data_IF_189086648774
#
_entry.id   IF_189086648774
#
_cell.length_a   1.000
_cell.length_b   1.000
_cell.length_c   1.000
_cell.angle_alpha   90.00
_cell.angle_beta   90.00
_cell.angle_gamma   90.00
#
_symmetry.space_group_name_H-M   'P 1'
#
loop_
_entity.id
_entity.type
_entity.pdbx_description
1 polymer ?
#
# COMPACT_ATOMS: atom_id res chain seq x y z
N UNK A 1 21.08 -20.84 -4.49
CA UNK A 1 21.58 -21.13 -5.21
C UNK A 1 20.06 -21.52 -6.49
N UNK A 2 19.88 -21.02 -7.62
CA UNK A 2 18.74 -21.15 -8.53
C UNK A 2 19.07 -21.86 -9.43
N UNK A 3 18.95 -23.47 -9.61
CA UNK A 3 19.29 -24.23 -10.24
C UNK A 3 18.04 -24.06 -11.80
N UNK A 4 17.25 -23.57 -12.13
CA UNK A 4 16.65 -23.08 -13.25
C UNK A 4 17.05 -21.68 -14.12
N UNK A 5 17.83 -20.75 -13.72
CA UNK A 5 18.69 -19.73 -14.01
C UNK A 5 20.24 -19.98 -14.33
N UNK A 6 20.85 -21.44 -13.33
CA UNK A 6 21.84 -22.41 -13.77
C UNK A 6 22.07 -23.06 -15.04
N UNK A 7 20.93 -23.75 -15.24
CA UNK A 7 20.61 -24.58 -16.14
C UNK A 7 20.55 -23.42 -17.65
N UNK A 8 20.05 -22.23 -18.10
CA UNK A 8 19.97 -21.37 -18.79
C UNK A 8 21.26 -20.61 -18.98
N UNK A 9 21.97 -20.26 -17.88
CA UNK A 9 23.23 -19.21 -18.05
C UNK A 9 24.32 -19.74 -17.62
N UNK A 10 24.83 -21.21 -18.32
CA UNK A 10 25.92 -21.84 -17.81
C UNK A 10 27.12 -21.23 -18.73
N UNK A 11 28.33 -21.36 -18.16
CA UNK A 11 29.70 -20.82 -18.71
C UNK A 11 29.17 -19.13 -19.45
N UNK A 12 28.43 -18.51 -18.65
CA UNK A 12 28.22 -17.01 -18.70
C UNK A 12 28.29 -16.17 -17.86
N UNK A 13 28.67 -14.87 -17.68
CA UNK A 13 28.60 -13.92 -16.54
C UNK A 13 27.62 -13.40 -16.07
N UNK A 14 26.88 -13.77 -14.95
CA UNK A 14 25.54 -13.54 -14.44
C UNK A 14 25.67 -14.24 -13.12
N UNK A 15 24.82 -12.71 -12.70
CA UNK A 15 24.60 -12.83 -11.52
C UNK A 15 23.02 -12.38 -10.70
N UNK A 16 23.07 -13.20 -9.22
CA UNK A 16 21.49 -13.01 -8.91
C UNK A 16 22.15 -11.78 -8.13
N UNK A 17 20.77 -10.40 -7.95
CA UNK A 17 21.21 -9.63 -7.35
C UNK A 17 20.07 -8.87 -6.39
N UNK A 18 20.74 -7.99 -5.47
CA UNK A 18 19.67 -7.14 -4.61
C UNK A 18 18.69 -7.87 -3.72
N UNK A 19 17.58 -7.61 -3.80
CA UNK A 19 16.66 -8.43 -2.60
C UNK A 19 16.75 -9.74 -2.50
N UNK A 20 16.99 -10.58 -3.42
CA UNK A 20 16.75 -11.66 -3.17
C UNK A 20 18.24 -12.46 -2.71
N UNK A 21 18.93 -11.85 -2.97
CA UNK A 21 20.12 -12.46 -1.63
C UNK A 21 19.77 -12.14 -0.88
N UNK A 22 19.41 -10.75 -0.27
CA UNK A 22 19.63 -9.78 1.34
C UNK A 22 18.21 -11.32 1.42
N UNK A 23 17.20 -11.40 1.15
CA UNK A 23 15.82 -12.02 1.46
C UNK A 23 16.18 -13.99 1.65
N UNK A 24 17.30 -14.53 0.86
CA UNK A 24 17.93 -15.54 1.23
C UNK A 24 18.81 -15.85 2.78
N UNK A 25 19.45 -14.52 2.75
CA UNK A 25 20.10 -14.83 3.87
C UNK A 25 19.83 -14.14 5.13
N UNK A 26 18.25 -13.52 4.82
CA UNK A 26 17.39 -13.39 6.46
C UNK A 26 16.30 -14.76 6.50
N UNK A 27 16.87 -15.82 5.77
CA UNK A 27 16.00 -17.10 5.71
C UNK A 27 14.26 -16.44 5.65
N UNK A 28 14.13 -15.47 4.73
CA UNK A 28 12.91 -14.78 4.55
C UNK A 28 12.71 -15.22 2.54
N UNK A 29 10.86 -15.78 2.01
CA UNK A 29 10.94 -15.85 1.01
C UNK A 29 10.92 -14.98 0.12
N UNK A 30 11.69 -15.29 -1.45
CA UNK A 30 12.34 -15.03 -2.08
C UNK A 30 11.04 -14.85 -3.15
N UNK A 31 10.61 -13.76 -3.46
CA UNK A 31 9.33 -13.61 -4.62
C UNK A 31 9.91 -12.84 -5.73
N UNK A 32 10.42 -12.04 -6.17
CA UNK A 32 11.15 -11.81 -6.82
C UNK A 32 12.68 -12.11 -6.97
N UNK A 33 13.30 -12.52 -8.11
CA UNK A 33 14.50 -12.63 -8.72
C UNK A 33 15.29 -11.85 -9.41
N UNK A 34 16.05 -11.07 -9.17
CA UNK A 34 17.23 -9.67 -10.21
C UNK A 34 18.40 -10.85 -10.47
N UNK A 35 18.45 -10.57 -12.04
CA UNK A 35 19.52 -11.61 -12.63
C UNK A 35 20.23 -9.83 -13.54
N UNK A 36 21.34 -10.26 -13.63
CA UNK A 36 22.79 -8.92 -13.66
C UNK A 36 22.99 -10.21 -14.52
N UNK A 37 23.01 -9.84 -16.10
CA UNK A 37 23.89 -10.50 -16.81
C UNK A 37 24.01 -9.86 -18.47
N UNK A 38 24.89 -10.50 -19.35
CA UNK A 38 25.05 -9.58 -20.64
C UNK A 38 23.97 -9.82 -21.44
N UNK A 39 23.19 -10.28 -21.86
CA UNK A 39 21.95 -10.59 -22.54
C UNK A 39 20.56 -10.58 -22.29
N UNK A 40 20.40 -9.71 -21.31
CA UNK A 40 18.96 -9.79 -20.56
C UNK A 40 18.05 -10.51 -21.69
N UNK A 41 17.67 -9.98 -22.79
CA UNK A 41 16.40 -10.31 -23.64
C UNK A 41 16.18 -11.69 -24.14
N UNK A 42 17.54 -12.34 -24.66
CA UNK A 42 17.58 -13.70 -24.28
C UNK A 42 17.60 -14.90 -23.62
N UNK A 43 18.29 -14.21 -22.04
CA UNK A 43 18.09 -14.97 -20.78
C UNK A 43 16.93 -15.17 -20.60
N UNK A 44 16.36 -14.25 -20.48
CA UNK A 44 14.70 -13.93 -20.26
C UNK A 44 13.52 -14.71 -21.41
N UNK A 45 13.94 -14.64 -22.48
CA UNK A 45 13.35 -15.66 -24.00
C UNK A 45 13.95 -17.08 -23.69
N UNK A 46 15.07 -17.59 -23.21
CA UNK A 46 15.22 -19.28 -22.83
C UNK A 46 14.61 -19.26 -21.58
N UNK A 47 14.83 -18.45 -20.49
CA UNK A 47 13.75 -18.76 -19.09
C UNK A 47 12.68 -19.51 -19.42
N UNK A 48 11.79 -18.50 -20.06
CA UNK A 48 10.19 -18.35 -20.53
C UNK A 48 10.08 -19.53 -21.74
N UNK A 49 10.71 -20.19 -22.38
CA UNK A 49 10.88 -21.51 -23.32
C UNK A 49 11.25 -22.76 -22.56
N UNK A 50 11.96 -22.90 -21.51
CA UNK A 50 12.09 -23.63 -20.55
C UNK A 50 11.13 -24.29 -19.70
N UNK A 51 11.10 -23.07 -19.01
CA UNK A 51 10.21 -23.01 -17.31
C UNK A 51 8.77 -22.17 -17.61
N UNK A 52 8.12 -21.75 -18.89
CA UNK A 52 7.06 -21.38 -19.38
C UNK A 52 7.07 -20.35 -18.69
N UNK A 53 6.40 -19.48 -19.08
CA UNK A 53 5.71 -18.08 -18.33
C UNK A 53 5.70 -17.37 -19.36
N UNK A 54 5.08 -16.03 -19.34
CA UNK A 54 4.98 -14.48 -20.01
C UNK A 54 6.29 -13.61 -19.96
N UNK A 55 6.80 -12.92 -21.22
CA UNK A 55 7.89 -12.58 -21.30
C UNK A 55 7.22 -10.85 -21.64
N UNK A 56 8.38 -10.01 -21.27
CA UNK A 56 7.91 -8.82 -21.77
C UNK A 56 8.93 -7.54 -21.16
N UNK A 57 9.20 -6.52 -21.76
CA UNK A 57 10.20 -5.50 -21.68
C UNK A 57 9.53 -5.06 -20.36
N UNK A 58 10.43 -4.64 -19.13
CA UNK A 58 9.98 -4.27 -18.34
C UNK A 58 10.62 -2.53 -17.99
N UNK A 59 11.76 -2.44 -18.72
CA UNK A 59 12.19 -0.94 -18.98
C UNK A 59 13.20 -1.50 -20.56
N UNK A 60 12.64 -0.46 -21.47
CA UNK A 60 13.15 -0.29 -22.78
C UNK A 60 14.68 0.30 -22.91
N UNK A 61 14.18 1.51 -22.09
CA UNK A 61 15.54 2.24 -21.58
C UNK A 61 16.60 1.48 -21.25
N UNK A 62 16.23 0.89 -20.41
CA UNK A 62 17.64 0.36 -19.45
C UNK A 62 17.66 -1.60 -19.49
N UNK A 63 16.71 -1.87 -20.76
CA UNK A 63 17.38 -2.99 -21.07
C UNK A 63 16.79 -4.03 -20.42
N UNK A 64 15.79 -3.72 -19.46
CA UNK A 64 15.28 -4.86 -18.28
C UNK A 64 14.25 -6.11 -19.00
N UNK A 65 14.27 -7.14 -18.55
CA UNK A 65 13.09 -8.02 -19.11
C UNK A 65 12.95 -8.47 -18.05
N UNK A 66 11.32 -9.12 -17.55
CA UNK A 66 10.82 -9.90 -16.90
C UNK A 66 10.15 -10.96 -17.56
N UNK A 67 10.22 -11.89 -16.63
CA UNK A 67 9.84 -13.29 -16.88
C UNK A 67 8.57 -13.09 -15.71
N UNK A 68 7.21 -13.40 -16.19
CA UNK A 68 6.32 -13.52 -14.93
C UNK A 68 5.92 -15.70 -14.79
N UNK A 69 7.08 -16.25 -13.98
CA UNK A 69 6.38 -17.67 -14.46
C UNK A 69 5.04 -18.38 -14.09
N UNK A 70 4.76 -19.37 -15.05
CA UNK A 70 3.38 -20.02 -15.32
C UNK A 70 3.26 -20.84 -13.84
N UNK A 71 2.10 -20.62 -13.14
CA UNK A 71 1.70 -21.18 -11.79
C UNK A 71 2.88 -21.19 -10.27
N UNK A 72 3.38 -20.04 -10.47
CA UNK A 72 4.49 -19.54 -9.49
C UNK A 72 3.88 -18.12 -9.11
N UNK A 73 4.13 -17.18 -7.98
CA UNK A 73 3.68 -15.92 -7.67
C UNK A 73 5.18 -15.58 -8.06
N UNK A 74 5.96 -15.69 -8.06
CA UNK A 74 7.25 -15.64 -8.74
C UNK A 74 7.74 -14.78 -9.61
N UNK A 75 8.66 -13.66 -9.92
CA UNK A 75 8.61 -12.73 -10.84
C UNK A 75 10.48 -13.12 -10.89
N UNK A 76 11.05 -12.99 -12.66
CA UNK A 76 12.13 -13.15 -12.81
C UNK A 76 12.70 -11.78 -13.51
N UNK A 77 13.31 -11.09 -13.27
CA UNK A 77 13.83 -9.48 -13.73
C UNK A 77 15.18 -9.98 -14.28
N UNK A 78 15.78 -9.91 -15.68
CA UNK A 78 17.09 -9.50 -16.35
C UNK A 78 17.25 -8.51 -16.57
N UNK A 79 18.58 -8.24 -16.27
CA UNK A 79 18.90 -6.95 -16.51
C UNK A 79 20.56 -6.92 -16.47
N UNK A 80 21.28 -6.18 -18.15
CA UNK A 80 22.03 -5.79 -18.16
C UNK A 80 23.75 -5.38 -17.29
N UNK A 81 24.23 -6.63 -17.04
CA UNK A 81 25.35 -6.08 -16.34
C UNK A 81 26.51 -5.08 -17.45
N UNK A 82 26.25 -3.87 -17.00
CA UNK A 82 27.18 -2.63 -18.10
C UNK A 82 27.99 -2.29 -17.32
N UNK A 83 29.17 -2.01 -17.66
CA UNK A 83 30.12 -1.80 -16.69
C UNK A 83 30.56 -3.00 -15.73
N UNK A 84 30.15 -4.22 -15.54
CA UNK A 84 30.70 -5.52 -15.20
C UNK A 84 30.17 -4.87 -13.52
N UNK A 85 30.14 -6.25 -12.56
CA UNK A 85 29.49 -6.36 -11.25
C UNK A 85 30.10 -5.38 -10.55
N UNK A 86 30.84 -4.69 -10.19
CA UNK A 86 31.19 -3.43 -9.30
C UNK A 86 30.39 -2.42 -9.40
N UNK A 87 30.24 -2.22 -10.92
CA UNK A 87 29.63 -0.87 -11.12
C UNK A 87 28.34 -1.15 -10.90
N UNK A 88 27.86 -2.13 -11.26
CA UNK A 88 26.35 -2.43 -10.39
C UNK A 88 25.85 -2.41 -9.55
N UNK A 89 26.74 -3.21 -8.71
CA UNK A 89 26.85 -2.89 -7.24
C UNK A 89 26.57 -1.72 -6.20
N UNK A 90 27.73 -0.91 -7.17
CA UNK A 90 28.12 0.51 -6.53
C UNK A 90 26.79 1.30 -7.40
N UNK A 91 25.89 1.05 -7.72
CA UNK A 91 24.68 2.11 -7.74
C UNK A 91 23.21 1.52 -7.12
N UNK A 92 23.44 0.49 -6.42
CA UNK A 92 22.49 0.10 -5.56
C UNK A 92 22.74 1.27 -4.09
N UNK A 93 21.52 1.31 -4.12
CA UNK A 93 20.90 2.06 -2.43
C UNK A 93 21.92 1.24 -1.15
N UNK A 94 21.31 0.34 -0.54
CA UNK A 94 22.24 0.04 0.61
C UNK A 94 23.44 -0.93 0.28
N UNK A 95 23.79 -1.22 1.10
CA UNK A 95 25.14 -2.55 1.60
C UNK A 95 24.41 -3.66 1.21
N UNK A 96 23.45 -4.41 2.02
CA UNK A 96 22.70 -5.62 1.99
C UNK A 96 22.02 -5.80 1.20
N UNK A 97 21.73 -4.72 0.35
CA UNK A 97 21.03 -5.43 -1.27
C UNK A 97 21.96 -4.72 -2.20
N UNK A 98 23.84 -4.71 -2.31
CA UNK A 98 24.52 -4.58 -3.30
C UNK A 98 25.69 -5.92 -2.86
N UNK A 99 24.82 -6.78 -2.40
CA UNK A 99 25.56 -8.36 -2.59
C UNK A 99 25.14 -9.24 -3.89
N UNK A 100 25.42 -9.95 -4.34
CA UNK A 100 25.38 -10.88 -5.84
C UNK A 100 26.04 -12.19 -5.49
N UNK A 101 25.31 -13.03 -6.14
CA UNK A 101 25.75 -14.39 -6.31
C UNK A 101 25.49 -15.19 -7.32
N UNK A 102 26.73 -15.46 -7.70
CA UNK A 102 27.31 -16.05 -9.51
C UNK A 102 26.38 -17.33 -9.50
N UNK A 103 25.76 -16.52 -10.27
CA UNK A 103 24.29 -18.24 -10.56
C UNK A 103 25.49 -19.41 -11.37
N UNK A 104 27.20 -19.19 -11.78
CA UNK A 104 27.30 -20.67 -12.19
C UNK A 104 27.60 -21.51 -10.98
N UNK A 105 28.49 -20.68 -9.92
CA UNK A 105 29.16 -20.94 -9.18
C UNK A 105 28.15 -21.56 -7.47
N UNK A 106 27.33 -20.24 -7.29
CA UNK A 106 26.59 -19.70 -5.89
C UNK A 106 27.61 -19.03 -5.11
N UNK A 107 28.92 -18.59 -5.41
CA UNK A 107 29.96 -18.22 -4.86
C UNK A 107 29.36 -16.66 -4.39
N UNK A 108 29.17 -16.09 -3.56
CA UNK A 108 28.77 -14.69 -2.54
C UNK A 108 29.94 -13.94 -3.20
N UNK A 109 29.06 -12.35 -3.94
CA UNK A 109 30.16 -11.33 -4.08
C UNK A 109 29.70 -10.59 -3.05
N UNK A 110 30.67 -9.56 -1.98
CA UNK A 110 30.15 -8.41 -1.58
C UNK A 110 31.23 -7.34 -0.88
N UNK A 111 31.27 -6.39 -1.93
CA UNK A 111 32.79 -5.39 -2.14
C UNK A 111 31.88 -4.46 -0.90
N UNK A 112 31.24 -4.40 -0.57
CA UNK A 112 30.62 -3.35 0.35
C UNK A 112 29.82 -3.87 1.80
N UNK A 113 30.65 -5.24 2.05
CA UNK A 113 30.41 -5.16 3.60
C UNK A 113 28.81 -5.52 3.80
N UNK A 114 28.02 -6.10 3.17
CA UNK A 114 26.67 -5.98 2.79
C UNK A 114 26.07 -7.26 3.94
N UNK A 115 26.48 -8.42 4.36
CA UNK A 115 26.53 -9.01 4.96
C UNK A 115 26.84 -9.17 6.24
N UNK A 116 27.75 -7.90 6.29
CA UNK A 116 28.27 -7.65 7.90
C UNK A 116 27.17 -6.91 8.60
N UNK A 117 26.61 -6.06 7.27
CA UNK A 117 25.28 -4.91 8.57
C UNK A 117 24.19 -5.52 7.92
N UNK A 118 24.00 -6.30 7.21
CA UNK A 118 22.29 -7.41 7.37
C UNK A 118 22.70 -8.28 8.85
N UNK A 119 23.89 -8.43 9.03
CA UNK A 119 23.87 -9.04 10.54
C UNK A 119 23.91 -8.29 11.64
N UNK A 120 24.25 -7.53 11.19
CA UNK A 120 24.12 -6.37 12.89
C UNK A 120 23.04 -5.36 12.84
N UNK A 121 22.17 -5.67 11.67
CA UNK A 121 21.01 -4.87 11.57
C UNK A 121 20.79 -3.42 11.45
N UNK A 122 22.03 -3.14 10.27
CA UNK A 122 22.29 -1.67 9.81
C UNK A 122 21.91 -1.44 8.34
N UNK A 123 21.41 -0.21 8.56
CA UNK A 123 21.04 -0.05 7.65
C UNK A 123 22.03 1.06 6.60
N UNK A 124 23.28 0.84 5.71
CA UNK A 124 24.19 2.13 5.46
C UNK A 124 24.03 1.81 3.89
N UNK A 125 24.50 3.18 3.46
CA UNK A 125 24.45 3.78 1.84
C UNK A 125 25.61 3.02 1.40
N UNK A 126 25.07 2.44 -0.15
CA UNK A 126 26.73 2.17 -0.64
C UNK A 126 27.18 3.60 -1.09
N UNK A 127 26.94 4.42 -1.49
CA UNK A 127 27.46 5.91 -1.41
C UNK A 127 27.19 6.85 -0.74
N UNK A 128 27.59 8.31 -0.53
CA UNK A 128 27.31 9.46 -0.04
C UNK A 128 26.06 9.98 -1.01
N UNK A 129 26.36 9.86 -2.54
CA UNK A 129 25.56 10.43 -3.42
C UNK A 129 23.81 9.64 -3.91
N UNK A 130 23.66 8.33 -2.45
CA UNK A 130 22.91 7.62 -3.11
C UNK A 130 21.44 8.69 -2.64
N UNK A 131 20.96 9.26 -2.09
CA UNK A 131 19.76 10.12 -2.16
C UNK A 131 19.89 11.29 -2.90
N UNK A 132 21.06 11.59 -3.54
CA UNK A 132 20.69 12.70 -4.69
C UNK A 132 19.96 11.82 -6.06
N UNK A 133 21.28 11.01 -6.25
CA UNK A 133 21.06 9.83 -7.56
C UNK A 133 19.58 9.24 -7.71
N UNK A 134 19.10 8.95 -6.82
CA UNK A 134 17.40 8.55 -7.08
C UNK A 134 17.16 8.65 -5.30
N UNK A 135 16.23 9.91 -5.07
CA UNK A 135 15.27 10.49 -4.24
C UNK A 135 15.09 9.73 -3.78
N UNK A 136 14.11 8.57 -4.21
CA UNK A 136 12.85 7.14 -3.43
C UNK A 136 13.45 6.86 -2.65
N UNK A 137 15.02 6.91 -2.64
CA UNK A 137 15.95 5.70 -1.47
C UNK A 137 15.71 6.91 -0.09
N UNK A 138 15.44 7.93 0.18
CA UNK A 138 15.04 8.65 1.31
C UNK A 138 13.90 7.73 2.12
N UNK A 139 12.74 7.36 1.39
CA UNK A 139 11.68 6.40 1.92
C UNK A 139 12.42 4.78 1.98
N UNK A 140 13.06 5.04 0.84
CA UNK A 140 13.22 3.12 1.39
C UNK A 140 14.53 2.91 2.15
N UNK A 141 15.08 3.82 2.84
CA UNK A 141 15.84 3.85 3.81
C UNK A 141 14.75 3.60 4.90
N UNK A 142 13.45 4.58 4.98
CA UNK A 142 13.45 4.51 6.42
C UNK A 142 11.85 2.94 6.44
N UNK A 143 11.62 3.25 5.67
CA UNK A 143 11.27 2.02 5.00
C UNK A 143 12.17 0.47 5.69
N UNK A 144 13.34 0.49 5.26
CA UNK A 144 14.01 -1.18 5.58
C UNK A 144 14.22 -0.78 7.25
N UNK A 145 14.43 0.40 7.67
CA UNK A 145 14.67 0.19 9.13
C UNK A 145 13.28 -0.36 9.55
N UNK A 146 11.89 0.12 9.13
CA UNK A 146 10.77 -0.40 9.48
C UNK A 146 10.52 -1.95 9.58
N UNK A 147 10.92 -2.42 8.34
CA UNK A 147 10.22 -3.66 7.51
C UNK A 147 10.67 -4.84 8.48
N UNK A 148 12.76 -4.79 8.45
CA UNK A 148 13.49 -5.10 8.69
C UNK A 148 14.09 -5.07 10.07
N UNK A 149 13.67 -4.10 10.86
CA UNK A 149 14.01 -4.10 12.38
C UNK A 149 15.30 -3.35 12.54
N UNK A 150 15.85 -2.58 11.65
CA UNK A 150 17.27 -2.39 11.53
C UNK A 150 17.01 -0.63 11.92
N UNK A 151 18.52 -0.49 12.10
CA UNK A 151 18.73 1.07 12.28
C UNK A 151 19.54 1.90 11.11
N UNK A 152 19.49 3.22 10.81
CA UNK A 152 20.48 3.44 9.79
C UNK A 152 21.94 3.86 11.02
N UNK A 153 23.37 3.80 9.92
CA UNK A 153 24.31 4.04 10.67
C UNK A 153 24.21 5.57 10.50
N UNK A 154 24.97 6.45 11.58
CA UNK A 154 25.30 7.65 11.75
C UNK A 154 25.41 8.61 10.47
N UNK A 155 26.24 8.01 9.82
CA UNK A 155 26.55 8.76 8.48
C UNK A 155 25.36 8.66 7.21
N UNK A 156 25.02 7.45 7.17
CA UNK A 156 23.89 7.07 6.13
C UNK A 156 22.53 8.13 6.85
N UNK A 157 22.17 8.29 8.29
CA UNK A 157 21.13 9.02 8.53
C UNK A 157 21.41 11.08 8.58
N UNK A 158 22.84 10.87 8.65
CA UNK A 158 23.23 12.30 7.96
C UNK A 158 23.12 12.98 6.85
N UNK A 159 23.36 11.57 5.59
CA UNK A 159 23.15 12.19 4.32
C UNK A 159 21.70 12.07 4.40
N UNK A 160 20.75 10.76 4.52
CA UNK A 160 19.47 11.66 4.39
C UNK A 160 18.86 12.74 4.79
N UNK A 161 18.82 13.19 6.34
CA UNK A 161 18.90 13.92 6.84
C UNK A 161 18.97 15.49 6.09
N UNK A 162 20.42 15.66 5.15
CA UNK A 162 21.14 16.89 4.42
C UNK A 162 20.13 17.02 3.01
N UNK A 163 19.00 15.85 2.78
CA UNK A 163 18.72 15.25 1.39
C UNK A 163 17.13 15.40 1.67
N UNK A 164 16.77 15.34 2.46
CA UNK A 164 15.06 15.63 2.67
C UNK A 164 14.47 16.04 1.83
N UNK A 165 14.88 17.34 1.55
CA UNK A 165 13.89 18.06 0.75
C UNK A 165 13.57 17.60 -0.96
N UNK A 166 14.50 16.53 -1.10
CA UNK A 166 14.30 15.60 -2.13
C UNK A 166 13.15 14.52 -2.27
N UNK A 167 12.72 14.56 -1.05
CA UNK A 167 11.66 12.98 -1.07
C UNK A 167 10.49 13.88 -1.76
N UNK A 168 10.24 14.95 -2.40
CA UNK A 168 9.05 15.48 -3.38
C UNK A 168 9.25 14.70 -4.71
N UNK A 169 10.78 14.51 -5.37
CA UNK A 169 11.16 14.50 -6.74
C UNK A 169 10.69 13.48 -7.24
N UNK A 170 10.67 12.61 -6.66
CA UNK A 170 10.18 10.62 -6.91
C UNK A 170 8.72 11.01 -7.51
N UNK A 171 9.08 9.83 -8.79
CA UNK A 171 7.07 10.16 -9.03
C UNK A 171 6.05 9.29 -7.58
N UNK A 172 5.30 10.13 -7.85
CA UNK A 172 3.71 9.62 -6.99
C UNK A 172 3.47 8.48 -6.43
N UNK A 173 3.69 7.42 -7.69
CA UNK A 173 2.98 6.28 -7.98
C UNK A 173 4.65 5.72 -6.88
N UNK A 174 5.71 6.09 -7.28
CA UNK A 174 6.80 5.39 -6.50
C UNK A 174 6.79 5.77 -4.95
N UNK A 175 6.63 6.71 -5.30
CA UNK A 175 6.64 7.46 -3.27
C UNK A 175 5.34 6.45 -2.14
N UNK A 176 4.26 6.14 -2.67
CA UNK A 176 2.50 5.82 -2.99
C UNK A 176 2.88 4.50 -2.07
N UNK A 177 3.86 3.73 -3.52
CA UNK A 177 3.95 2.42 -2.81
C UNK A 177 5.09 2.39 -1.54
N UNK A 178 6.29 2.65 -1.29
CA UNK A 178 6.91 2.79 -0.24
C UNK A 178 5.98 3.38 0.92
N UNK A 179 5.56 4.22 1.11
CA UNK A 179 4.62 4.82 2.06
C UNK A 179 3.35 3.63 2.51
N UNK A 180 2.75 3.05 1.50
CA UNK A 180 1.75 1.76 1.88
C UNK A 180 2.53 0.71 2.35
N UNK A 181 3.97 0.33 2.24
CA UNK A 181 4.44 -0.79 3.08
C UNK A 181 5.42 -0.32 4.48
N UNK A 182 4.91 0.81 4.97
CA UNK A 182 5.08 2.14 6.39
C UNK A 182 4.09 0.94 7.53
N UNK A 183 4.44 0.91 8.50
CA UNK A 183 3.93 0.96 9.86
C UNK A 183 3.68 2.45 10.50
N UNK A 184 3.16 2.07 11.42
CA UNK A 184 2.64 3.48 11.84
C UNK A 184 3.69 3.98 13.20
N UNK A 185 5.46 3.04 13.21
CA UNK A 185 6.53 3.17 13.36
C UNK A 185 7.03 3.77 12.65
N UNK A 186 6.97 3.25 11.04
CA UNK A 186 7.69 4.37 10.03
C UNK A 186 7.36 5.45 9.62
N UNK A 187 6.39 5.61 9.96
CA UNK A 187 5.30 7.24 9.94
C UNK A 187 5.71 7.94 10.94
N UNK A 188 6.29 7.66 12.36
CA UNK A 188 7.05 8.00 13.23
C UNK A 188 8.10 8.54 12.96
N UNK A 189 9.18 7.56 12.21
CA UNK A 189 10.36 7.62 11.69
C UNK A 189 10.12 8.50 10.55
N UNK A 190 9.68 8.94 9.41
CA UNK A 190 9.36 9.31 8.60
C UNK A 190 9.04 11.01 9.08
N UNK A 191 8.77 11.36 9.93
CA UNK A 191 8.57 12.80 10.90
C UNK A 191 10.09 13.24 11.51
N UNK A 192 10.33 12.26 12.46
CA UNK A 192 11.61 12.46 12.79
C UNK A 192 13.04 13.06 12.05
N UNK A 193 13.07 11.97 10.59
CA UNK A 193 14.05 12.31 10.28
C UNK A 193 13.57 13.92 8.96
N UNK A 194 12.44 14.26 9.01
CA UNK A 194 12.38 15.09 8.19
C UNK A 194 11.71 15.10 7.23
N UNK A 195 11.25 13.65 7.03
CA UNK A 195 10.15 13.33 5.24
C UNK A 195 9.33 13.44 5.34
N UNK A 196 8.47 13.74 6.51
CA UNK A 196 6.99 13.26 6.70
C UNK A 196 6.30 15.31 5.78
N UNK A 197 6.40 15.82 6.70
CA UNK A 197 6.34 17.16 6.10
C UNK A 197 6.40 17.88 4.83
N UNK A 198 7.58 17.64 4.18
CA UNK A 198 7.32 17.77 2.69
C UNK A 198 6.35 16.95 2.04
N UNK A 199 6.45 15.83 2.28
CA UNK A 199 5.59 15.01 1.39
C UNK A 199 3.75 15.78 1.66
N UNK A 200 3.32 16.37 3.32
CA UNK A 200 2.53 16.79 3.38
C UNK A 200 1.46 15.84 3.91
N UNK A 201 1.90 15.39 4.75
CA UNK A 201 1.84 14.36 6.10
C UNK A 201 2.32 15.12 7.65
N UNK A 202 0.84 14.53 8.18
CA UNK A 202 0.79 15.24 9.68
C UNK A 202 0.75 13.96 10.61
N UNK A 203 1.76 13.82 11.28
CA UNK A 203 1.49 12.52 12.25
C UNK A 203 0.06 12.52 13.42
N UNK A 204 -0.75 12.13 13.32
CA UNK A 204 -2.01 11.79 14.23
C UNK A 204 -2.30 10.38 14.43
N UNK A 205 -2.83 10.43 16.04
CA UNK A 205 -2.84 9.53 17.18
C UNK A 205 -3.88 8.14 16.37
N UNK A 206 -4.84 8.40 15.65
CA UNK A 206 -5.62 7.60 14.83
C UNK A 206 -4.27 6.40 13.90
N UNK A 207 -3.34 6.70 14.17
CA UNK A 207 -2.10 6.04 13.36
C UNK A 207 -2.34 4.65 13.15
N UNK A 208 -2.88 4.30 14.83
CA UNK A 208 -2.47 3.34 15.33
C UNK A 208 -4.39 2.30 15.28
N UNK A 209 -4.86 2.96 14.87
CA UNK A 209 -6.60 2.57 15.79
C UNK A 209 -6.65 1.41 14.29
N UNK A 210 -6.31 1.28 13.40
CA UNK A 210 -6.20 0.26 12.40
C UNK A 210 -4.93 -0.02 11.67
N UNK A 211 -4.41 -1.57 11.75
CA UNK A 211 -3.63 -1.68 10.89
C UNK A 211 -3.74 -2.45 9.57
N UNK A 212 -3.77 -0.93 8.83
CA UNK A 212 -4.35 -0.96 7.75
C UNK A 212 -3.66 0.45 6.54
N UNK A 213 -3.04 -0.02 5.35
CA UNK A 213 -1.98 1.01 5.23
C UNK A 213 -2.53 2.19 4.43
N UNK A 214 -4.02 1.89 3.95
CA UNK A 214 -4.71 2.58 3.07
C UNK A 214 -5.19 3.62 4.22
N UNK A 215 -5.33 3.03 5.70
CA UNK A 215 -6.61 4.05 6.83
C UNK A 215 -4.68 4.77 6.99
N UNK A 216 -4.12 4.56 7.20
CA UNK A 216 -2.67 5.23 7.62
C UNK A 216 -2.62 6.55 6.56
N UNK A 217 -2.80 6.23 5.46
CA UNK A 217 -2.50 6.84 4.66
C UNK A 217 -3.22 8.43 4.60
N UNK A 218 -4.95 7.78 5.06
CA UNK A 218 -5.92 8.77 5.36
C UNK A 218 -5.67 9.50 6.91
N UNK A 219 -5.36 9.03 7.56
CA UNK A 219 -5.15 9.28 8.90
C UNK A 219 -3.88 10.60 8.80
N UNK A 220 -2.60 9.97 8.10
CA UNK A 220 -1.65 11.16 7.99
C UNK A 220 -1.59 12.54 6.87
N UNK A 221 -2.52 11.79 5.88
CA UNK A 221 -2.30 13.05 5.00
C UNK A 221 -3.89 13.72 4.32
N UNK A 222 -4.55 13.12 5.35
CA UNK A 222 -5.96 13.75 4.82
C UNK A 222 -5.99 14.08 3.66
N UNK A 223 -6.70 15.53 3.63
CA UNK A 223 -6.51 16.26 2.33
C UNK A 223 -5.69 16.38 1.36
N UNK A 224 -4.24 16.31 1.99
CA UNK A 224 -3.04 16.16 0.95
C UNK A 224 -2.56 14.34 0.17
N UNK A 225 -3.71 13.65 0.70
CA UNK A 225 -3.18 12.45 -0.09
C UNK A 225 -3.96 12.29 -1.03
N UNK A 226 -4.77 13.73 -1.81
CA UNK A 226 -4.93 13.95 -3.28
C UNK A 226 -3.66 14.08 -4.16
N UNK A 227 -3.24 15.06 -3.70
CA UNK A 227 -1.57 14.99 -4.51
C UNK A 227 -1.26 14.00 -4.63
N UNK A 228 -1.20 12.48 -4.22
CA UNK A 228 -1.02 11.69 -4.43
C UNK A 228 -1.76 10.80 -5.76
N UNK A 229 -1.13 9.91 -6.98
CA UNK A 229 -1.68 9.21 -7.97
C UNK A 229 -2.70 8.09 -7.04
N UNK A 230 -3.69 8.46 -6.56
CA UNK A 230 -4.66 7.22 -5.52
C UNK A 230 -5.38 7.32 -6.53
N UNK A 231 -6.00 5.69 -6.13
CA UNK A 231 -6.97 4.91 -7.06
C UNK A 231 -8.23 5.85 -6.41
N UNK A 232 -9.64 5.56 -7.63
CA UNK A 232 -10.86 6.09 -7.52
C UNK A 232 -11.36 5.30 -5.72
N UNK A 233 -11.03 4.40 -5.59
CA UNK A 233 -11.32 3.58 -4.70
C UNK A 233 -10.81 4.05 -3.10
N UNK A 234 -9.63 4.80 -3.44
CA UNK A 234 -9.15 4.95 -2.20
C UNK A 234 -9.32 6.26 -2.00
N UNK A 235 -9.88 7.04 -3.17
CA UNK A 235 -10.57 8.50 -2.84
C UNK A 235 -11.67 8.40 -1.95
N UNK A 236 -12.43 7.36 -2.28
CA UNK A 236 -14.18 6.74 -2.13
C UNK A 236 -13.07 6.92 -0.53
N UNK A 237 -12.74 5.81 -0.36
CA UNK A 237 -12.53 5.39 1.36
C UNK A 237 -12.24 6.54 2.04
N UNK A 238 -11.26 7.18 1.62
CA UNK A 238 -10.61 8.85 2.42
C UNK A 238 -11.70 9.95 2.43
N UNK A 239 -12.81 10.08 0.97
CA UNK A 239 -13.81 10.83 1.73
C UNK A 239 -15.09 10.68 2.84
N UNK A 240 -15.07 9.07 2.88
CA UNK A 240 -15.84 8.47 3.60
C UNK A 240 -15.28 8.74 5.05
N UNK A 241 -13.67 8.21 5.62
CA UNK A 241 -12.94 8.32 6.60
C UNK A 241 -13.65 9.88 7.11
N UNK A 242 -12.96 10.89 6.44
CA UNK A 242 -13.10 12.16 7.23
C UNK A 242 -14.47 13.05 7.04
N UNK A 243 -15.44 12.61 6.59
CA UNK A 243 -16.43 13.08 6.81
C UNK A 243 -17.68 11.98 7.83
N UNK A 244 -16.84 10.98 8.35
CA UNK A 244 -17.80 10.36 9.23
C UNK A 244 -17.49 11.26 10.63
N UNK A 245 -18.50 11.15 11.55
CA UNK A 245 -18.86 11.74 12.65
C UNK A 245 -19.44 10.54 14.03
N UNK A 246 -18.96 10.34 14.68
CA UNK A 246 -19.08 9.22 15.68
C UNK A 246 -20.61 9.12 16.11
N UNK A 247 -21.33 7.78 15.81
CA UNK A 247 -22.81 8.17 16.32
C UNK A 247 -23.18 9.15 17.54
N UNK A 248 -24.23 10.02 17.51
CA UNK A 248 -24.54 10.76 18.83
C UNK A 248 -24.71 9.47 20.30
N UNK A 249 -25.29 8.62 19.72
CA UNK A 249 -25.73 7.65 21.23
C UNK A 249 -25.65 6.51 20.46
N UNK A 250 -25.53 5.02 21.26
CA UNK A 250 -25.82 3.33 20.50
C UNK A 250 -27.01 3.08 19.82
N UNK A 251 -28.12 4.09 19.62
CA UNK A 251 -29.14 3.65 19.09
C UNK A 251 -29.33 3.29 18.05
N UNK A 252 -30.48 2.17 17.45
CA UNK A 252 -30.42 1.87 16.14
C UNK A 252 -30.57 2.86 14.80
N UNK A 253 -31.31 4.43 15.24
CA UNK A 253 -30.99 5.59 14.22
C UNK A 253 -29.90 6.17 14.34
N UNK A 254 -29.06 6.31 15.42
CA UNK A 254 -27.67 7.01 15.38
C UNK A 254 -26.70 6.22 14.38
N UNK A 255 -27.07 4.64 14.65
CA UNK A 255 -26.33 3.40 14.19
C UNK A 255 -26.60 3.43 12.52
N UNK A 256 -28.19 3.42 11.93
CA UNK A 256 -28.30 3.71 10.94
C UNK A 256 -27.68 4.56 10.14
N UNK A 257 -27.92 6.05 10.69
CA UNK A 257 -27.24 7.26 9.97
C UNK A 257 -25.24 7.03 9.51
N UNK A 258 -24.76 6.61 10.85
CA UNK A 258 -23.57 6.77 10.10
C UNK A 258 -23.47 5.84 9.72
N UNK A 259 -23.53 4.06 9.42
CA UNK A 259 -23.81 3.38 8.46
C UNK A 259 -24.23 4.23 7.11
N UNK A 260 -25.19 4.55 6.65
CA UNK A 260 -25.65 5.14 5.38
C UNK A 260 -24.46 6.52 4.88
N UNK A 261 -24.02 6.87 5.47
CA UNK A 261 -22.83 7.72 5.57
C UNK A 261 -21.84 7.39 5.39
N UNK A 262 -21.11 5.78 5.70
CA UNK A 262 -19.67 5.84 5.51
C UNK A 262 -19.61 3.84 5.16
N UNK A 263 -20.51 3.26 4.95
CA UNK A 263 -20.45 1.68 4.49
C UNK A 263 -19.95 2.15 2.79
N UNK A 264 -18.88 1.64 2.53
CA UNK A 264 -19.21 0.15 3.31
C UNK A 264 -18.02 -0.40 4.15
N UNK A 265 -17.09 0.92 4.22
CA UNK A 265 -16.40 1.19 5.86
C UNK A 265 -16.40 2.02 6.80
N UNK A 266 -18.34 1.07 7.51
CA UNK A 266 -18.21 1.55 8.64
C UNK A 266 -17.14 1.50 10.08
N UNK A 267 -16.56 -0.08 9.52
CA UNK A 267 -16.09 -0.28 10.68
C UNK A 267 -14.72 0.48 10.81
N UNK A 268 -14.03 0.93 9.71
CA UNK A 268 -13.05 1.91 9.48
C UNK A 268 -13.16 3.34 9.98
N UNK A 269 -14.35 3.42 9.37
CA UNK A 269 -14.73 4.79 10.06
C UNK A 269 -15.35 5.26 11.38
N UNK A 270 -15.43 4.06 12.11
CA UNK A 270 -15.46 4.22 13.46
C UNK A 270 -14.41 4.37 14.06
N UNK A 271 -13.84 3.20 13.52
CA UNK A 271 -11.97 3.57 14.07
C UNK A 271 -10.89 4.73 13.74
N UNK A 272 -11.60 5.42 12.83
CA UNK A 272 -11.10 6.92 12.60
C UNK A 272 -11.79 8.10 13.13
N UNK A 273 -13.02 7.94 13.83
CA UNK A 273 -13.61 8.93 14.79
C UNK A 273 -13.62 8.31 16.59
N UNK A 274 -12.74 7.82 16.97
CA UNK A 274 -12.76 7.06 17.93
C UNK A 274 -14.08 6.42 18.40
N UNK A 275 -14.88 5.69 17.50
CA UNK A 275 -15.99 5.23 18.45
C UNK A 275 -16.02 3.40 18.74
N UNK A 276 -14.74 3.26 18.60
CA UNK A 276 -14.36 1.32 18.32
C UNK A 276 -15.53 0.87 18.81
N UNK A 277 -15.85 1.15 20.26
CA UNK A 277 -17.02 0.29 20.96
C UNK A 277 -18.44 0.31 20.30
N UNK A 278 -18.48 1.01 19.53
CA UNK A 278 -19.97 0.52 18.70
C UNK A 278 -19.69 -0.40 17.23
N UNK A 279 -18.64 -0.94 17.37
CA UNK A 279 -18.35 -2.04 16.36
C UNK A 279 -19.49 -3.10 16.34
N UNK A 280 -19.70 -3.57 17.40
CA UNK A 280 -20.71 -4.79 17.54
C UNK A 280 -22.37 -4.39 17.30
N UNK A 281 -22.60 -3.24 17.35
CA UNK A 281 -23.86 -2.84 17.25
C UNK A 281 -23.60 -2.40 15.49
N UNK A 282 -22.62 -2.01 14.74
CA UNK A 282 -22.64 -2.09 13.39
C UNK A 282 -22.44 -2.99 12.91
N UNK A 283 -22.33 -4.02 13.34
CA UNK A 283 -22.01 -5.45 12.77
C UNK A 283 -23.29 -5.92 12.68
N UNK A 284 -23.92 -5.92 14.23
CA UNK A 284 -24.96 -6.14 14.15
C UNK A 284 -26.18 -6.14 13.38
N UNK A 285 -26.09 -4.41 13.03
CA UNK A 285 -27.24 -4.01 12.21
C UNK A 285 -26.77 -4.04 10.57
N UNK A 286 -25.82 -4.66 10.32
CA UNK A 286 -25.14 -5.11 9.12
C UNK A 286 -26.21 -6.62 8.68
N UNK A 287 -26.26 -7.80 9.79
CA UNK A 287 -26.62 -8.73 10.12
C UNK A 287 -27.89 -9.13 9.97
N UNK A 288 -28.68 -7.11 10.03
CA UNK A 288 -29.81 -7.53 10.06
C UNK A 288 -30.73 -6.99 9.25
N UNK A 289 -30.09 -6.14 8.17
CA UNK A 289 -30.20 -5.42 7.01
C UNK A 289 -31.23 -6.14 5.61
N UNK A 290 -32.40 -6.16 6.19
CA UNK A 290 -33.65 -6.62 5.21
C UNK A 290 -32.74 -6.66 4.04
N UNK A 291 -33.59 -7.83 3.29
CA UNK A 291 -33.21 -8.03 1.96
C UNK A 291 -33.94 -7.09 0.59
N UNK A 292 -34.98 -6.55 1.10
CA UNK A 292 -35.78 -5.58 -0.18
C UNK A 292 -36.07 -4.16 1.18
N UNK A 293 -36.40 -2.93 0.20
CA UNK A 293 -36.88 -1.95 0.55
C UNK A 293 -38.31 -2.11 1.21
N UNK A 294 -39.18 -1.49 2.17
CA UNK A 294 -40.16 -1.59 2.60
C UNK A 294 -41.12 -1.39 1.01
N UNK A 295 -41.06 0.10 0.72
CA UNK A 295 -41.40 0.64 -0.36
C UNK A 295 -40.03 1.09 -1.46
N UNK A 296 -40.66 1.15 -2.63
CA UNK A 296 -40.06 2.08 -3.62
C UNK A 296 -40.52 3.34 -4.02
N UNK A 297 -39.93 4.18 -4.96
CA UNK A 297 -39.96 5.29 -5.01
C UNK A 297 -41.25 5.87 -6.07
N UNK A 298 -40.88 4.29 -6.65
CA UNK A 298 -42.44 4.84 -7.56
C UNK A 298 -43.79 4.53 -7.11
N UNK A 299 -43.52 3.56 -5.60
CA UNK A 299 -45.01 3.46 -5.32
C UNK A 299 -45.39 4.94 -3.80
N UNK A 300 -44.45 5.22 -3.87
CA UNK A 300 -45.06 6.88 -2.86
C UNK A 300 -45.63 7.55 -3.68
N UNK A 301 -46.47 7.72 -5.16
CA UNK A 301 -47.12 8.58 -5.95
C UNK A 301 -46.53 10.13 -5.52
N UNK A 302 -45.21 10.07 -5.62
CA UNK A 302 -44.76 11.83 -5.78
C UNK A 302 -44.19 12.25 -7.25
N UNK A 303 -43.73 12.79 -7.67
CA UNK A 303 -43.52 13.81 -8.71
C UNK A 303 -42.16 13.10 -8.76
N UNK A 304 -41.29 13.23 -9.53
CA UNK A 304 -39.88 12.36 -9.90
C UNK A 304 -39.03 13.54 -9.17
N UNK A 305 -38.19 13.37 -8.25
CA UNK A 305 -37.05 14.47 -7.33
C UNK A 305 -36.28 14.13 -5.97
N UNK A 306 -35.82 14.89 -5.73
CA UNK A 306 -35.06 14.59 -4.45
C UNK A 306 -35.88 14.65 -3.21
N UNK A 307 -37.07 14.80 -3.26
CA UNK A 307 -38.24 14.77 -2.04
C UNK A 307 -38.53 13.24 -1.69
N UNK A 308 -38.29 12.46 -3.21
CA UNK A 308 -38.60 10.90 -3.00
C UNK A 308 -37.41 10.13 -2.41
N UNK A 309 -36.34 10.83 -2.50
CA UNK A 309 -34.96 9.88 -1.68
C UNK A 309 -34.77 10.50 -0.58
N UNK A 310 -35.24 11.80 0.24
CA UNK A 310 -35.19 12.09 1.52
C UNK A 310 -36.37 11.42 1.72
N UNK A 311 -37.84 11.20 1.57
CA UNK A 311 -38.56 10.33 2.65
C UNK A 311 -37.87 8.98 2.26
N UNK A 312 -37.82 8.22 1.57
CA UNK A 312 -37.23 6.79 1.91
C UNK A 312 -36.15 6.80 2.51
N UNK A 313 -35.17 7.74 2.95
CA UNK A 313 -34.06 7.79 3.73
C UNK A 313 -34.59 7.76 5.46
N UNK A 314 -35.59 8.49 5.35
CA UNK A 314 -36.77 8.53 7.25
C UNK A 314 -37.28 7.16 7.14
N UNK A 315 -37.80 6.64 6.14
CA UNK A 315 -38.47 5.40 5.98
C UNK A 315 -37.73 4.32 6.50
N UNK A 316 -36.48 4.32 5.89
CA UNK A 316 -34.85 3.27 5.74
C UNK A 316 -34.54 3.59 7.67
N UNK A 317 -34.99 4.85 8.03
CA UNK A 317 -34.27 4.83 9.57
C UNK A 317 -35.06 4.59 10.36
N UNK A 318 -36.39 4.50 10.11
CA UNK A 318 -37.31 4.46 11.01
C UNK A 318 -37.65 3.04 11.09
N UNK A 319 -37.37 2.30 10.07
CA UNK A 319 -37.27 0.72 9.81
C UNK A 319 -36.04 0.34 10.66
N UNK A 320 -34.93 0.95 10.89
CA UNK A 320 -33.90 0.29 11.41
C UNK A 320 -33.96 0.66 13.24
N UNK A 321 -34.83 2.06 13.33
CA UNK A 321 -35.07 2.45 14.82
C UNK A 321 -35.94 1.18 15.21
N UNK A 322 -36.81 0.44 14.16
CA UNK A 322 -38.30 -0.05 14.73
C UNK A 322 -39.37 0.21 15.08
N UNK A 323 -39.69 1.36 14.55
CA UNK A 323 -40.73 2.11 14.58
C UNK A 323 -41.63 1.86 13.48
N UNK A 324 -41.35 1.01 12.23
CA UNK A 324 -42.13 0.48 11.26
C UNK A 324 -41.66 -0.50 10.95
N UNK A 325 -42.31 -1.55 10.40
CA UNK A 325 -42.10 -2.98 10.08
C UNK A 325 -42.85 -3.29 9.09
N UNK A 326 -44.17 -2.25 8.47
CA UNK A 326 -44.77 -2.66 7.43
C UNK A 326 -44.78 -1.55 6.14
N UNK A 327 -45.20 -2.59 4.90
CA UNK A 327 -45.28 -1.86 3.97
C UNK A 327 -46.11 -0.44 4.29
N UNK A 328 -47.10 -0.66 4.75
CA UNK A 328 -48.81 -0.27 4.88
C UNK A 328 -48.03 1.19 5.93
N UNK A 329 -47.47 1.11 6.88
CA UNK A 329 -46.51 1.94 8.08
C UNK A 329 -45.95 3.06 7.39
N UNK A 330 -45.01 2.09 6.56
CA UNK A 330 -43.94 2.93 5.71
C UNK A 330 -44.84 4.08 4.54
N UNK A 331 -45.99 3.56 3.86
CA UNK A 331 -46.93 4.58 3.16
C UNK A 331 -47.49 5.39 3.73
N UNK A 332 -48.03 5.10 5.03
CA UNK A 332 -48.52 6.34 5.93
C UNK A 332 -48.12 7.20 6.43
N UNK A 333 -46.06 6.97 6.89
CA UNK A 333 -45.17 7.95 6.84
C UNK A 333 -45.07 8.61 5.96
N UNK A 334 -45.10 8.26 4.89
CA UNK A 334 -44.59 8.73 3.38
C UNK A 334 -45.46 10.09 2.79
N UNK A 335 -46.82 9.69 3.76
CA UNK A 335 -48.03 10.60 3.51
C UNK A 335 -47.48 11.64 4.38
N UNK A 336 -47.48 11.42 5.31
CA UNK A 336 -47.18 12.75 6.52
C UNK A 336 -46.51 13.40 5.97
N UNK A 337 -44.96 13.02 6.01
CA UNK A 337 -43.81 13.86 5.34
C UNK A 337 -44.21 14.43 4.10
N UNK A 338 -44.75 13.76 3.39
CA UNK A 338 -45.15 14.70 2.05
C UNK A 338 -46.05 15.85 2.48
N UNK A 339 -47.01 15.86 3.26
CA UNK A 339 -47.88 16.75 3.98
C UNK A 339 -47.21 17.62 4.70
N UNK A 340 -45.98 17.92 5.64
CA UNK A 340 -45.45 18.58 5.75
C UNK A 340 -45.84 18.77 7.78
N UNK A 341 -46.46 17.07 8.02
CA UNK A 341 -46.89 17.35 9.50
C UNK A 341 -46.66 16.17 9.93
N UNK A 342 -44.94 16.10 9.76
CA UNK A 342 -43.91 14.94 10.53
C UNK A 342 -42.45 15.70 11.09
#
# INVERSE_FOLDING_TARGET
>A
MDERLREILSGEDAWIVGGAVRDELLLRPVLDLDVACSDPRDAAHRFARRFGGAVFPLSERHGAWRVVADGIDETVDFTPLEGGLDADLATRDFTFNAIAESVETGVSYDPHDGRGDLGAGVVRAVTDTIFVDDPLRLLRAVRFEDELGFHMDERTEELLRASSSLVVDPAGERVLAELRRLSAEGYRRLEDVGLLEPLGGILDERLEALDDPDFRLVAVFGENLARLPISKDLKRYSAALRRARAPEDPSPRAIHRFRRQTEPWAIDALAYVGATELRDLVEAARRADPPAPLVRGDELGLEPGPEIGRILAVIDEERAAGTIATREEALELSRALAKGDA
#
